data_IF_870757827776
#
_entry.id   IF_870757827776
#
_cell.length_a   1.000
_cell.length_b   1.000
_cell.length_c   1.000
_cell.angle_alpha   90.00
_cell.angle_beta   90.00
_cell.angle_gamma   90.00
#
_symmetry.space_group_name_H-M   'P 1'
#
loop_
_entity.id
_entity.type
_entity.pdbx_description
1 polymer ?
#
# COMPACT_ATOMS: atom_id res chain seq x y z
N UNK A 1 1.22 -58.81 20.66
CA UNK A 1 -0.50 -57.89 19.85
C UNK A 1 -0.29 -56.75 21.38
N UNK A 2 0.28 -57.30 22.44
CA UNK A 2 0.30 -55.89 23.28
C UNK A 2 0.94 -54.14 23.16
N UNK A 3 2.21 -54.60 22.38
CA UNK A 3 3.12 -53.35 22.26
C UNK A 3 2.18 -52.75 20.89
N UNK A 4 1.50 -53.20 19.61
CA UNK A 4 0.89 -52.85 18.52
C UNK A 4 -0.08 -51.41 19.29
N UNK A 5 -0.92 -52.21 20.24
CA UNK A 5 -1.77 -51.43 20.55
C UNK A 5 -1.13 -50.34 20.89
N UNK A 6 -0.32 -50.10 21.88
CA UNK A 6 0.55 -48.97 22.33
C UNK A 6 1.16 -48.20 21.39
N UNK A 7 1.44 -48.75 20.47
CA UNK A 7 2.25 -47.62 19.23
C UNK A 7 1.09 -46.89 18.15
N UNK A 8 0.57 -47.88 18.05
CA UNK A 8 -1.01 -46.72 17.76
C UNK A 8 -1.54 -45.83 18.31
N UNK A 9 -1.56 -46.28 20.04
CA UNK A 9 -1.84 -44.59 20.80
C UNK A 9 -1.10 -43.80 20.82
N UNK A 10 0.43 -44.33 20.85
CA UNK A 10 1.65 -43.10 20.39
C UNK A 10 1.29 -42.91 18.68
N UNK A 11 0.72 -42.83 17.87
CA UNK A 11 1.04 -42.54 16.64
C UNK A 11 -0.30 -41.04 16.81
N UNK A 12 -1.37 -42.29 17.28
CA UNK A 12 -2.66 -41.10 17.59
C UNK A 12 -2.55 -40.03 18.58
N UNK A 13 -1.91 -40.31 19.27
CA UNK A 13 -1.31 -38.87 19.91
C UNK A 13 -0.58 -38.06 19.80
N UNK A 14 0.80 -38.30 18.66
CA UNK A 14 1.27 -37.22 17.71
C UNK A 14 0.71 -36.88 16.62
N UNK A 15 -0.41 -37.33 16.72
CA UNK A 15 -1.11 -36.61 15.54
C UNK A 15 -2.13 -35.54 15.99
N UNK A 16 -2.35 -35.61 17.26
CA UNK A 16 -3.62 -34.57 18.08
C UNK A 16 -2.34 -33.34 18.40
N UNK A 17 -1.01 -33.42 18.24
CA UNK A 17 -0.14 -32.16 18.44
C UNK A 17 -0.71 -30.81 17.71
N UNK A 18 -1.27 -30.14 18.30
CA UNK A 18 -1.26 -28.93 17.58
C UNK A 18 -0.02 -28.17 16.87
N UNK A 19 -0.27 -28.14 15.50
CA UNK A 19 0.74 -28.00 13.97
C UNK A 19 0.38 -26.70 14.41
N UNK A 20 1.48 -25.72 15.21
CA UNK A 20 1.69 -24.65 15.55
C UNK A 20 2.42 -24.18 14.02
N UNK A 21 2.33 -23.75 12.89
CA UNK A 21 2.73 -23.75 11.48
C UNK A 21 3.07 -21.77 12.42
N UNK A 22 4.09 -21.66 12.82
CA UNK A 22 4.71 -20.49 12.60
C UNK A 22 5.05 -20.40 11.39
N UNK A 23 3.74 -20.10 10.44
CA UNK A 23 4.20 -19.44 9.07
C UNK A 23 3.76 -18.01 9.33
N UNK A 24 5.11 -16.98 10.11
CA UNK A 24 4.46 -15.94 9.81
C UNK A 24 5.02 -15.57 8.17
N UNK A 25 3.90 -15.50 7.35
CA UNK A 25 3.68 -14.80 6.15
C UNK A 25 2.76 -13.39 6.76
N UNK A 26 3.86 -12.29 6.57
CA UNK A 26 3.84 -10.91 6.61
C UNK A 26 3.33 -10.99 5.07
N UNK A 27 2.35 -10.78 5.04
CA UNK A 27 1.44 -10.65 3.49
C UNK A 27 1.49 -9.32 3.40
N UNK A 28 1.54 -8.62 2.19
CA UNK A 28 1.93 -7.28 1.83
C UNK A 28 0.75 -6.91 0.99
N UNK A 29 0.43 -5.86 0.84
CA UNK A 29 -0.40 -6.08 -0.63
C UNK A 29 0.37 -4.29 -1.24
N UNK A 30 -0.09 -4.26 -2.44
CA UNK A 30 0.79 -2.63 -3.13
C UNK A 30 -1.15 -2.30 -4.24
N UNK A 31 -1.15 -0.79 -4.04
CA UNK A 31 -2.22 -0.49 -4.51
C UNK A 31 -2.47 0.96 -4.17
N UNK A 32 -3.15 1.54 -5.01
CA UNK A 32 -3.45 3.23 -5.08
C UNK A 32 -4.27 3.81 -3.84
N UNK A 33 -4.27 4.50 -2.65
CA UNK A 33 -5.23 5.39 -1.80
C UNK A 33 -6.15 6.09 -2.66
N UNK A 34 -7.36 5.75 -2.24
CA UNK A 34 -8.33 6.42 -2.87
C UNK A 34 -9.18 7.41 -1.89
N UNK A 35 -8.95 6.99 -0.47
CA UNK A 35 -9.39 7.80 0.59
C UNK A 35 -9.00 7.35 1.64
N UNK A 36 -8.93 8.31 2.47
CA UNK A 36 -8.40 7.97 3.90
C UNK A 36 -8.97 8.53 5.44
N UNK A 37 -9.50 7.61 6.04
CA UNK A 37 -10.31 8.13 6.87
C UNK A 37 -9.70 8.11 8.27
N UNK A 38 -8.59 9.26 8.89
CA UNK A 38 -7.76 9.65 9.67
C UNK A 38 -8.70 8.53 11.32
N UNK A 39 -9.98 9.20 11.43
CA UNK A 39 -10.58 9.08 12.94
C UNK A 39 -10.56 7.56 13.03
N UNK A 40 -11.24 7.01 11.79
CA UNK A 40 -11.35 5.46 11.93
C UNK A 40 -10.12 4.36 11.92
N UNK A 41 -8.81 5.05 11.64
CA UNK A 41 -7.39 4.52 11.16
C UNK A 41 -7.80 3.52 9.76
N UNK A 42 -8.59 4.24 8.62
CA UNK A 42 -8.94 3.55 7.70
C UNK A 42 -8.62 3.81 6.51
N UNK A 43 -7.88 3.25 5.55
CA UNK A 43 -7.45 3.84 4.26
C UNK A 43 -8.55 2.81 3.35
N UNK A 44 -9.14 3.46 2.49
CA UNK A 44 -9.58 2.91 1.13
C UNK A 44 -8.40 2.30 -0.23
N UNK A 45 -8.50 1.55 -1.08
CA UNK A 45 -7.32 1.41 -1.79
C UNK A 45 -7.59 0.73 -2.71
N UNK A 46 -7.48 1.04 -3.99
CA UNK A 46 -7.64 0.28 -5.03
C UNK A 46 -6.31 -0.64 -5.22
N UNK A 47 -6.77 -2.48 -5.72
CA UNK A 47 -5.76 -3.09 -6.03
C UNK A 47 -6.24 -3.94 -7.64
N UNK A 48 -5.90 -3.85 -8.35
CA UNK A 48 -6.01 -4.69 -9.68
C UNK A 48 -7.88 -4.15 -10.04
N UNK A 49 -8.10 -2.82 -9.79
CA UNK A 49 -9.49 -2.60 -10.22
C UNK A 49 -10.35 -2.94 -8.89
N UNK A 50 -10.11 -3.74 -8.11
CA UNK A 50 -11.10 -4.00 -7.22
C UNK A 50 -10.88 -3.11 -4.95
N UNK A 51 -11.92 -2.48 -4.91
CA UNK A 51 -11.60 -1.84 -4.00
C UNK A 51 -11.77 -2.11 -2.49
N UNK A 52 -10.72 -2.18 -1.85
CA UNK A 52 -10.44 -2.51 -0.75
C UNK A 52 -10.50 -1.63 0.58
N UNK A 53 -10.90 -2.22 1.70
CA UNK A 53 -10.45 -0.69 2.71
C UNK A 53 -9.85 -1.74 3.85
N UNK A 54 -8.61 -1.22 4.10
CA UNK A 54 -7.50 -1.77 5.37
C UNK A 54 -8.33 -0.54 6.41
N UNK A 55 -7.79 -1.15 8.12
CA UNK A 55 -7.59 -0.61 9.03
C UNK A 55 -6.41 -1.18 9.52
N UNK A 56 -5.15 0.20 9.61
CA UNK A 56 -4.76 0.44 10.37
C UNK A 56 -4.13 -0.26 11.99
N UNK A 57 -3.55 -0.77 12.70
CA UNK A 57 -3.44 -0.74 13.59
C UNK A 57 -3.24 0.52 14.23
N UNK A 58 -3.48 0.20 15.61
CA UNK A 58 -3.11 1.70 16.68
C UNK A 58 -1.71 2.23 16.88
N UNK A 59 -1.06 1.38 16.48
CA UNK A 59 0.79 1.22 16.11
C UNK A 59 1.20 1.62 15.37
N UNK A 60 1.01 1.70 14.05
CA UNK A 60 0.79 0.84 12.39
C UNK A 60 2.14 2.46 12.31
N UNK A 61 3.18 2.14 11.78
CA UNK A 61 4.06 2.85 11.28
C UNK A 61 3.80 3.55 9.71
N UNK A 62 3.89 4.66 9.51
CA UNK A 62 3.79 5.11 8.26
C UNK A 62 4.66 5.51 7.78
N UNK A 63 5.61 5.91 6.47
CA UNK A 63 6.80 6.26 6.29
C UNK A 63 6.73 7.07 4.50
N UNK A 64 6.97 7.97 4.39
CA UNK A 64 7.28 8.58 3.16
C UNK A 64 8.62 9.35 2.65
N UNK A 65 8.84 8.38 1.81
CA UNK A 65 10.47 8.29 0.94
C UNK A 65 11.66 8.28 2.79
N UNK A 66 11.14 6.98 3.19
CA UNK A 66 11.62 7.15 4.86
C UNK A 66 11.38 7.95 5.98
N UNK A 67 10.57 8.72 5.62
CA UNK A 67 10.08 9.67 6.75
C UNK A 67 9.18 9.14 7.18
N UNK A 68 9.04 9.19 8.61
CA UNK A 68 7.63 9.18 9.14
C UNK A 68 6.73 10.12 9.32
N UNK A 69 6.07 9.89 9.26
CA UNK A 69 4.48 10.41 8.22
C UNK A 69 3.27 10.27 8.88
N UNK A 70 1.99 10.98 8.80
CA UNK A 70 0.73 10.91 9.57
C UNK A 70 -0.24 10.16 8.34
N UNK A 71 -1.06 9.06 9.12
CA UNK A 71 -2.34 8.70 8.07
C UNK A 71 -2.80 10.21 7.31
N UNK A 72 -2.84 10.89 7.75
CA UNK A 72 -3.88 12.43 6.96
C UNK A 72 -3.00 12.46 5.76
N UNK A 73 -1.62 12.62 6.09
CA UNK A 73 -0.53 12.96 4.48
C UNK A 73 -0.55 12.01 3.47
N UNK A 74 -1.31 10.66 3.64
CA UNK A 74 -1.41 10.41 2.57
C UNK A 74 -2.78 10.10 1.95
N UNK A 75 -3.49 10.96 2.07
CA UNK A 75 -4.21 11.63 1.01
C UNK A 75 -4.54 11.60 -0.29
N UNK A 76 -5.37 11.51 -1.10
CA UNK A 76 -5.28 11.98 -2.58
C UNK A 76 -4.64 13.72 -2.77
N UNK A 77 -3.67 13.85 -3.99
CA UNK A 77 -2.97 14.99 -4.02
C UNK A 77 -3.88 16.34 -4.75
N UNK A 78 -5.23 15.61 -5.45
CA UNK A 78 -5.78 15.75 -6.47
C UNK A 78 -6.90 14.94 -6.90
N UNK A 79 -8.10 15.23 -7.60
CA UNK A 79 -8.62 14.54 -8.25
C UNK A 79 -8.11 13.65 -8.98
N UNK A 80 -8.02 12.02 -8.91
CA UNK A 80 -7.51 11.44 -10.35
C UNK A 80 -5.79 11.36 -9.46
N UNK A 81 -5.52 12.02 -8.91
CA UNK A 81 -4.01 11.90 -8.38
C UNK A 81 -3.80 11.25 -7.08
N UNK A 82 -4.00 9.85 -7.25
CA UNK A 82 -3.88 8.73 -6.07
C UNK A 82 -1.98 8.52 -5.35
N UNK A 83 -2.32 8.57 -4.37
CA UNK A 83 -0.70 7.81 -3.78
C UNK A 83 -0.45 6.57 -3.55
N UNK A 84 0.41 6.24 -4.38
CA UNK A 84 0.86 4.69 -4.39
C UNK A 84 0.97 3.64 -2.74
N UNK A 85 0.54 3.38 -2.15
CA UNK A 85 0.50 2.35 -1.21
C UNK A 85 0.95 0.54 -0.90
N UNK A 86 2.32 1.02 -0.25
CA UNK A 86 2.89 -0.84 0.05
C UNK A 86 2.30 -1.04 1.55
N UNK A 87 0.78 -1.68 1.82
CA UNK A 87 0.25 -2.17 3.16
C UNK A 87 0.92 -3.47 3.62
N UNK A 88 1.65 -3.87 5.20
CA UNK A 88 2.07 -4.79 5.47
C UNK A 88 0.81 -5.50 6.75
N UNK A 89 0.42 -6.32 6.61
CA UNK A 89 -0.06 -6.77 7.48
C UNK A 89 0.35 -8.21 9.15
N UNK A 90 -0.17 -7.81 10.36
CA UNK A 90 -0.23 -8.41 11.10
C UNK A 90 -1.28 -9.63 11.03
N UNK A 91 -0.96 -10.85 11.97
CA UNK A 91 -2.00 -11.69 11.50
C UNK A 91 -3.46 -11.80 12.03
N UNK A 92 -3.83 -10.04 11.96
CA UNK A 92 -5.17 -10.03 12.15
C UNK A 92 -6.12 -9.43 11.51
N UNK A 93 -4.88 -9.43 10.23
CA UNK A 93 -5.12 -8.24 8.71
C UNK A 93 -5.44 -6.91 8.95
N UNK A 94 -4.16 -6.65 10.08
CA UNK A 94 -4.34 -4.95 10.14
C UNK A 94 -2.96 -4.50 9.69
N UNK A 95 -3.13 -3.24 9.31
CA UNK A 95 -1.96 -3.11 8.57
C UNK A 95 -0.76 -2.21 9.71
N UNK A 96 0.08 -2.52 9.61
CA UNK A 96 1.18 -2.64 10.97
C UNK A 96 2.14 -1.86 10.18
N UNK A 97 2.27 -1.48 9.04
CA UNK A 97 3.54 -0.63 8.27
C UNK A 97 3.18 -0.63 6.65
N UNK A 98 2.75 1.24 7.00
CA UNK A 98 2.11 1.37 5.32
C UNK A 98 3.38 2.22 4.86
N UNK A 99 3.88 2.13 3.82
CA UNK A 99 4.65 2.87 3.16
C UNK A 99 3.85 3.54 1.95
N UNK A 100 4.30 4.99 1.96
CA UNK A 100 3.44 5.86 0.83
C UNK A 100 4.26 6.40 0.32
N UNK A 101 3.83 6.69 -1.05
CA UNK A 101 5.05 7.34 -1.90
C UNK A 101 3.97 7.82 -3.23
N UNK A 102 4.40 9.32 -3.87
CA UNK A 102 4.27 10.38 -4.85
C UNK A 102 5.18 10.94 -5.16
N UNK A 103 5.50 10.78 -6.44
CA UNK A 103 7.05 11.51 -7.22
C UNK A 103 6.21 11.82 -8.64
N UNK A 104 6.37 13.23 -8.67
CA UNK A 104 6.50 13.73 -10.14
C UNK A 104 7.79 14.56 -10.36
N UNK A 105 7.75 14.15 -11.83
CA UNK A 105 9.20 14.81 -12.34
C UNK A 105 7.79 15.96 -13.59
N UNK A 106 8.92 17.10 -13.89
CA UNK A 106 8.58 18.24 -15.30
C UNK A 106 10.33 18.10 -15.86
N UNK A 107 9.50 17.58 -17.24
CA UNK A 107 10.37 17.42 -18.18
C UNK A 107 9.91 18.31 -19.58
N UNK A 108 10.79 18.77 -20.09
CA UNK A 108 10.58 19.66 -21.29
C UNK A 108 11.52 19.47 -22.19
N UNK A 109 10.81 19.60 -23.18
CA UNK A 109 10.80 18.72 -24.78
C UNK A 109 10.40 19.84 -25.99
N UNK A 110 11.31 19.54 -26.96
CA UNK A 110 10.41 20.61 -28.12
C UNK A 110 8.68 20.42 -28.62
N UNK A 111 8.20 19.42 -28.31
CA UNK A 111 6.56 19.08 -28.25
C UNK A 111 5.93 20.02 -27.06
N UNK A 112 6.89 20.45 -25.53
CA UNK A 112 6.01 20.67 -24.72
C UNK A 112 6.86 20.40 -23.50
N UNK A 113 6.05 21.19 -22.33
CA UNK A 113 6.44 20.93 -20.81
C UNK A 113 5.71 19.26 -20.49
N UNK A 114 5.90 18.26 -20.06
CA UNK A 114 5.25 17.03 -19.20
C UNK A 114 5.41 16.96 -17.57
N UNK A 115 4.31 16.48 -17.04
CA UNK A 115 4.09 16.32 -15.67
C UNK A 115 4.30 14.82 -16.00
N UNK A 116 5.54 14.00 -14.92
CA UNK A 116 5.38 12.10 -15.23
C UNK A 116 5.29 12.03 -13.79
N UNK A 117 4.48 11.10 -13.51
CA UNK A 117 4.32 10.54 -12.49
C UNK A 117 4.31 9.33 -12.16
N UNK A 118 5.55 8.83 -11.23
CA UNK A 118 5.72 7.71 -10.88
C UNK A 118 4.72 6.88 -9.45
N UNK A 119 5.72 5.56 -9.99
CA UNK A 119 4.81 4.51 -8.89
C UNK A 119 5.87 4.91 -7.75
N UNK A 120 5.45 3.81 -6.56
CA UNK A 120 5.85 3.93 -5.52
C UNK A 120 8.21 3.27 -5.79
N UNK A 121 8.05 2.41 -7.30
CA UNK A 121 9.55 1.87 -7.70
C UNK A 121 10.01 2.37 -8.43
N UNK A 122 9.66 3.85 -8.66
CA UNK A 122 10.21 4.42 -9.91
C UNK A 122 9.63 4.36 -11.40
N UNK A 123 8.42 3.17 -11.73
CA UNK A 123 7.96 3.44 -12.95
C UNK A 123 7.42 4.57 -13.28
N UNK A 124 7.34 4.41 -14.86
CA UNK A 124 6.05 5.76 -15.42
C UNK A 124 4.83 5.12 -14.65
N UNK A 125 3.47 6.13 -14.22
CA UNK A 125 2.39 5.30 -13.97
C UNK A 125 1.55 6.34 -15.05
N UNK A 126 2.02 7.47 -15.17
CA UNK A 126 1.17 8.31 -15.97
C UNK A 126 2.02 9.35 -16.15
N UNK A 127 1.21 10.04 -17.32
CA UNK A 127 2.42 11.52 -17.77
C UNK A 127 1.05 12.44 -18.74
N UNK A 128 0.87 13.42 -18.57
CA UNK A 128 0.07 14.73 -19.07
C UNK A 128 1.47 15.66 -19.26
N UNK A 129 0.73 16.54 -20.83
CA UNK A 129 0.78 17.73 -21.07
C UNK A 129 1.06 18.77 -20.31
N UNK A 130 1.86 19.44 -19.57
CA UNK A 130 1.52 20.69 -18.73
C UNK A 130 0.29 21.90 -19.47
N UNK A 131 -0.38 22.58 -19.48
CA UNK A 131 -0.67 23.26 -20.57
C UNK A 131 0.35 24.18 -20.22
N UNK A 132 0.47 25.20 -21.70
CA UNK A 132 1.50 25.98 -22.12
C UNK A 132 1.09 27.43 -21.53
N UNK A 133 1.57 27.72 -20.98
CA UNK A 133 0.98 29.01 -20.15
C UNK A 133 1.40 29.96 -21.21
N UNK A 134 0.76 30.34 -22.24
CA UNK A 134 1.14 31.43 -23.22
C UNK A 134 0.90 32.34 -22.45
N UNK A 135 2.18 33.45 -21.72
CA UNK A 135 2.29 34.64 -21.17
C UNK A 135 1.71 35.60 -22.50
N UNK A 136 0.79 36.16 -22.63
CA UNK A 136 0.25 37.61 -23.36
C UNK A 136 -1.26 37.21 -23.41
N UNK A 137 -1.47 38.34 -22.50
CA UNK A 137 -2.31 39.87 -22.65
C UNK A 137 -2.77 40.31 -21.73
N UNK A 138 -1.88 41.02 -21.23
CA UNK A 138 -1.86 42.49 -20.09
C UNK A 138 -1.51 43.21 -21.06
N UNK A 139 -2.66 43.69 -21.97
CA UNK A 139 -2.61 44.86 -22.50
C UNK A 139 -4.17 44.71 -23.05
N UNK A 140 -4.68 45.76 -22.00
CA UNK A 140 -5.81 46.47 -22.19
C UNK A 140 -5.97 47.83 -20.70
#
# INVERSE_FOLDING_TARGET
MRYLKVLVIVFALMALAPQTAFGNSTSFKYGEIIEVFPEQHKVRVVIGGQMDIFVLDSSAQIYRNGIPTSLVSARPIAEGCFQDGLFFFNDQGRVVLMLVNYTIDEIQDQSGAYLIYYDIFGTVKDMEQSPTVIEGSADL
#
